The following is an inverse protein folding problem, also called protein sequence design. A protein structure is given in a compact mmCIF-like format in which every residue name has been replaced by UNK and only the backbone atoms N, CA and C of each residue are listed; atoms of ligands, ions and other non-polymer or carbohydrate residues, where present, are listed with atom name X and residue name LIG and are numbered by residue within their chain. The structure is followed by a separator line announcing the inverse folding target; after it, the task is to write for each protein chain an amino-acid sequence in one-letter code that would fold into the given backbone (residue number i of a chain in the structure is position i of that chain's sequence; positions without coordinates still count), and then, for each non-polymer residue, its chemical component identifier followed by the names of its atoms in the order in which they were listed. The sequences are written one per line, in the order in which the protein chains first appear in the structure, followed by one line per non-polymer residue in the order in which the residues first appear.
data_IF_139675631280
#
_entry.id   IF_139675631280
#
_cell.length_a   1.000
_cell.length_b   1.000
_cell.length_c   1.000
_cell.angle_alpha   90.00
_cell.angle_beta   90.00
_cell.angle_gamma   90.00
#
_symmetry.space_group_name_H-M   'P 1'
#
loop_
_entity.id
_entity.type
_entity.pdbx_description
1 polymer ?
#
# COMPACT_ATOMS: atom_id res chain seq x y z
N UNK A 1 -19.04 -13.56 -91.39
CA UNK A 1 -19.19 -14.08 -92.42
C UNK A 1 -20.73 -14.36 -92.52
N UNK A 2 -21.45 -13.57 -93.42
CA UNK A 2 -22.70 -13.47 -93.37
C UNK A 2 -23.13 -13.38 -95.14
N UNK A 3 -23.69 -15.34 -94.80
CA UNK A 3 -24.05 -15.71 -96.27
C UNK A 3 -24.85 -15.10 -96.82
N UNK A 4 -24.65 -14.35 -98.13
CA UNK A 4 -25.53 -13.54 -99.23
C UNK A 4 -25.51 -14.18 -99.93
N UNK A 5 -26.66 -15.29 -100.19
CA UNK A 5 -27.00 -16.32 -101.36
C UNK A 5 -27.62 -15.39 -102.97
N UNK A 6 -26.86 -15.39 -104.14
CA UNK A 6 -26.81 -14.37 -105.05
C UNK A 6 -28.10 -15.67 -105.29
N UNK A 7 -29.23 -15.67 -106.34
CA UNK A 7 -29.65 -16.42 -107.07
C UNK A 7 -29.47 -16.07 -108.61
N UNK A 8 -29.09 -17.13 -109.64
CA UNK A 8 -28.47 -16.92 -111.03
C UNK A 8 -29.40 -16.96 -112.05
N UNK A 9 -28.96 -16.41 -112.90
CA UNK A 9 -29.39 -17.23 -114.07
C UNK A 9 -30.31 -15.96 -115.60
N UNK A 10 -29.78 -15.74 -116.63
CA UNK A 10 -30.47 -14.76 -117.36
C UNK A 10 -30.19 -15.21 -118.42
N UNK A 11 -28.75 -16.41 -119.49
CA UNK A 11 -29.22 -16.51 -120.54
C UNK A 11 -29.87 -16.87 -121.47
N UNK A 12 -31.21 -16.28 -121.73
CA UNK A 12 -32.45 -17.03 -122.50
C UNK A 12 -32.17 -16.35 -124.28
N UNK A 13 -31.56 -16.81 -125.31
CA UNK A 13 -31.81 -16.34 -126.11
C UNK A 13 -30.91 -17.49 -127.32
N UNK A 14 -31.16 -18.08 -128.49
CA UNK A 14 -30.24 -18.81 -129.46
C UNK A 14 -28.97 -17.46 -129.73
N UNK A 15 -28.12 -17.57 -129.93
CA UNK A 15 -26.75 -17.15 -130.49
C UNK A 15 -27.24 -16.38 -131.74
N UNK A 16 -27.24 -14.88 -132.56
CA UNK A 16 -27.89 -14.10 -133.32
C UNK A 16 -26.71 -14.83 -134.41
N UNK A 17 -26.11 -15.89 -134.94
CA UNK A 17 -24.86 -15.33 -135.85
C UNK A 17 -25.63 -16.56 -136.67
N UNK A 18 -25.94 -16.52 -138.10
CA UNK A 18 -26.38 -17.08 -139.53
C UNK A 18 -26.01 -18.39 -139.12
N UNK A 19 -27.27 -19.68 -138.42
CA UNK A 19 -26.71 -20.91 -138.57
C UNK A 19 -26.35 -21.47 -137.66
N UNK A 20 -25.88 -20.79 -136.08
CA UNK A 20 -25.55 -21.04 -134.73
C UNK A 20 -26.92 -21.43 -133.83
N UNK A 21 -27.31 -22.55 -133.51
CA UNK A 21 -27.89 -22.83 -132.58
C UNK A 21 -27.94 -22.46 -130.84
N UNK A 22 -26.50 -22.35 -130.65
CA UNK A 22 -25.74 -22.48 -129.35
C UNK A 22 -26.93 -21.44 -128.70
N UNK A 23 -26.31 -21.48 -127.32
CA UNK A 23 -27.00 -20.49 -126.39
C UNK A 23 -26.14 -19.12 -126.46
N UNK A 24 -26.30 -17.83 -126.24
CA UNK A 24 -25.65 -16.25 -126.23
C UNK A 24 -24.83 -16.65 -125.02
N UNK A 25 -23.66 -16.17 -124.51
CA UNK A 25 -22.94 -16.38 -123.71
C UNK A 25 -23.63 -15.90 -121.97
N UNK A 26 -23.47 -16.48 -121.15
CA UNK A 26 -24.20 -15.45 -119.94
C UNK A 26 -23.45 -14.38 -119.95
N UNK A 27 -24.30 -13.39 -118.96
CA UNK A 27 -23.93 -11.80 -119.04
C UNK A 27 -22.89 -11.48 -117.75
N UNK A 28 -21.85 -11.14 -118.09
CA UNK A 28 -20.63 -10.41 -117.17
C UNK A 28 -21.48 -9.82 -116.42
N UNK A 29 -20.61 -9.96 -114.75
CA UNK A 29 -21.39 -9.62 -113.75
C UNK A 29 -21.10 -7.81 -113.74
N UNK A 30 -20.64 -7.30 -114.62
CA UNK A 30 -20.30 -5.98 -115.15
C UNK A 30 -20.20 -5.26 -116.33
N UNK A 31 -21.60 -5.94 -117.10
CA UNK A 31 -21.55 -5.04 -118.34
C UNK A 31 -22.70 -5.22 -119.12
N UNK A 32 -23.26 -5.16 -120.56
CA UNK A 32 -24.03 -5.83 -121.60
C UNK A 32 -24.12 -6.83 -122.01
N UNK A 33 -25.61 -7.51 -121.70
CA UNK A 33 -25.67 -8.66 -121.86
C UNK A 33 -25.11 -8.91 -123.50
N UNK A 34 -24.33 -9.94 -123.65
CA UNK A 34 -23.77 -10.78 -125.34
C UNK A 34 -24.71 -11.49 -125.77
N UNK A 35 -25.06 -10.87 -127.17
CA UNK A 35 -25.73 -11.66 -128.07
C UNK A 35 -25.43 -12.75 -128.99
N UNK A 36 -24.13 -13.33 -128.90
CA UNK A 36 -23.68 -13.74 -129.31
C UNK A 36 -23.04 -14.66 -128.18
N UNK A 37 -22.35 -16.08 -128.73
CA UNK A 37 -21.64 -17.30 -128.04
C UNK A 37 -20.60 -17.26 -127.98
N UNK A 38 -19.88 -16.21 -128.51
CA UNK A 38 -17.99 -15.71 -128.97
C UNK A 38 -17.25 -17.17 -129.16
N UNK A 39 -17.67 -18.26 -129.55
CA UNK A 39 -17.21 -19.34 -130.00
C UNK A 39 -16.59 -19.68 -131.37
N UNK A 40 -16.02 -20.44 -132.17
CA UNK A 40 -15.74 -20.66 -133.11
C UNK A 40 -16.47 -21.70 -133.53
N UNK A 41 -17.05 -21.96 -134.24
CA UNK A 41 -17.68 -23.11 -135.54
C UNK A 41 -16.39 -24.32 -134.86
N UNK A 42 -17.32 -25.77 -134.88
CA UNK A 42 -16.74 -26.98 -134.87
C UNK A 42 -15.13 -27.46 -136.05
N UNK A 43 -15.91 -26.82 -137.30
CA UNK A 43 -14.67 -26.56 -138.24
C UNK A 43 -14.01 -25.76 -138.30
N UNK A 44 -13.62 -24.85 -137.43
CA UNK A 44 -12.57 -24.04 -137.32
C UNK A 44 -12.79 -22.06 -137.61
N UNK A 45 -14.25 -22.30 -137.72
CA UNK A 45 -14.97 -20.70 -139.10
C UNK A 45 -14.63 -19.56 -137.42
N UNK A 46 -14.89 -18.82 -138.21
CA UNK A 46 -14.94 -17.38 -137.34
C UNK A 46 -15.60 -17.03 -136.17
N UNK A 47 -15.06 -16.13 -134.62
CA UNK A 47 -15.78 -16.01 -133.24
C UNK A 47 -17.12 -15.64 -134.05
N UNK A 48 -17.94 -15.96 -133.25
CA UNK A 48 -19.52 -15.27 -133.58
C UNK A 48 -19.54 -14.44 -132.10
N UNK A 49 -19.45 -12.88 -132.79
CA UNK A 49 -19.52 -11.60 -131.99
C UNK A 49 -20.36 -10.83 -133.32
N UNK A 50 -20.63 -9.41 -132.84
CA UNK A 50 -21.27 -9.23 -133.88
C UNK A 50 -20.57 -8.41 -134.96
N UNK A 51 -19.03 -8.25 -135.11
CA UNK A 51 -18.28 -7.97 -136.49
C UNK A 51 -18.18 -9.26 -137.09
N UNK A 52 -18.21 -10.52 -136.46
CA UNK A 52 -18.53 -11.53 -137.86
C UNK A 52 -19.50 -11.77 -138.30
N UNK A 53 -20.80 -11.82 -137.52
CA UNK A 53 -22.10 -11.57 -137.93
C UNK A 53 -22.58 -10.29 -139.18
N UNK A 54 -21.69 -9.49 -138.88
CA UNK A 54 -22.33 -8.37 -139.99
C UNK A 54 -21.76 -8.76 -141.58
N UNK A 55 -20.25 -9.50 -141.42
CA UNK A 55 -19.77 -10.01 -142.48
C UNK A 55 -20.07 -11.00 -143.15
N UNK A 56 -20.88 -12.25 -142.17
CA UNK A 56 -21.40 -12.85 -143.01
C UNK A 56 -22.89 -12.57 -143.62
N UNK A 57 -23.38 -11.87 -143.29
CA UNK A 57 -24.80 -11.02 -143.80
C UNK A 57 -24.29 -10.39 -144.87
N UNK A 58 -23.52 -9.85 -145.14
CA UNK A 58 -22.95 -9.01 -146.56
C UNK A 58 -22.61 -10.41 -147.52
N UNK A 59 -21.87 -11.21 -146.95
CA UNK A 59 -21.47 -12.02 -148.46
C UNK A 59 -22.98 -13.27 -148.55
N UNK A 60 -24.00 -13.12 -148.11
CA UNK A 60 -25.15 -13.55 -148.32
C UNK A 60 -26.38 -12.96 -149.41
N UNK A 61 -25.44 -11.52 -149.11
CA UNK A 61 -26.32 -10.41 -150.02
C UNK A 61 -25.74 -9.58 -151.28
N UNK A 62 -24.81 -10.58 -151.14
CA UNK A 62 -23.54 -9.89 -152.88
C UNK A 62 -23.31 -10.64 -153.80
N UNK A 63 -24.47 -11.19 -154.42
CA UNK A 63 -24.86 -12.00 -156.01
C UNK A 63 -25.92 -11.86 -156.48
N UNK A 64 -26.39 -10.46 -157.48
CA UNK A 64 -27.24 -9.92 -158.62
C UNK A 64 -26.40 -8.83 -159.02
N UNK A 65 -25.83 -9.51 -160.07
CA UNK A 65 -25.12 -9.17 -161.35
C UNK A 65 -26.16 -9.07 -162.60
N UNK A 66 -26.31 -8.23 -163.72
CA UNK A 66 -26.34 -8.40 -165.00
C UNK A 66 -26.52 -7.30 -166.34
N UNK A 67 -24.98 -7.47 -166.67
CA UNK A 67 -25.05 -7.40 -168.16
C UNK A 67 -25.47 -8.72 -168.71
N UNK A 68 -25.79 -8.59 -170.44
CA UNK A 68 -26.19 -9.25 -171.05
C UNK A 68 -26.55 -8.94 -172.52
N UNK A 69 -25.72 -8.65 -173.05
CA UNK A 69 -24.90 -9.53 -174.88
C UNK A 69 -25.99 -10.17 -175.30
N UNK A 70 -26.13 -9.42 -176.38
CA UNK A 70 -26.65 -10.26 -177.86
C UNK A 70 -26.22 -11.53 -178.38
N UNK A 71 -27.43 -12.23 -179.03
CA UNK A 71 -27.52 -13.20 -180.23
C UNK A 71 -28.93 -13.59 -180.12
N UNK A 72 -29.59 -12.83 -181.11
CA UNK A 72 -31.27 -13.51 -181.47
C UNK A 72 -30.38 -12.95 -183.42
N UNK A 73 -31.90 -13.82 -184.50
CA UNK A 73 -31.25 -13.91 -185.22
C UNK A 73 -31.91 -12.26 -186.55
N UNK A 74 -31.33 -11.99 -187.43
CA UNK A 74 -31.05 -10.82 -188.27
C UNK A 74 -32.44 -10.12 -188.34
N UNK A 75 -34.23 -10.96 -188.35
CA UNK A 75 -35.40 -10.39 -188.49
C UNK A 75 -35.91 -10.25 -187.45
N UNK A 76 -35.16 -10.31 -186.22
CA UNK A 76 -35.95 -9.85 -185.06
C UNK A 76 -35.13 -8.61 -184.63
N UNK A 77 -33.73 -8.54 -184.97
CA UNK A 77 -33.00 -7.31 -185.16
C UNK A 77 -33.67 -5.20 -186.07
N UNK A 78 -34.53 -5.68 -186.46
CA UNK A 78 -35.39 -4.73 -187.29
C UNK A 78 -36.23 -4.29 -186.31
N UNK A 79 -37.09 -5.39 -185.41
CA UNK A 79 -37.89 -4.85 -184.54
C UNK A 79 -37.58 -4.61 -183.60
N UNK A 80 -36.49 -5.04 -182.60
CA UNK A 80 -36.15 -4.63 -181.64
C UNK A 80 -35.12 -2.85 -182.18
N UNK A 81 -35.14 -2.51 -182.89
CA UNK A 81 -34.51 -1.31 -183.83
C UNK A 81 -35.65 -0.34 -183.35
N UNK A 82 -36.59 -0.57 -184.34
CA UNK A 82 -37.94 0.36 -184.09
C UNK A 82 -38.33 0.40 -183.07
N UNK A 83 -38.10 -0.45 -181.75
CA UNK A 83 -38.55 -0.46 -180.47
C UNK A 83 -38.01 0.55 -180.20
N UNK A 84 -36.81 0.49 -180.29
CA UNK A 84 -35.42 1.66 -179.83
C UNK A 84 -35.76 3.17 -179.83
N UNK A 85 -36.23 3.15 -181.10
CA UNK A 85 -36.02 4.71 -181.61
C UNK A 85 -37.73 5.25 -181.28
N UNK A 86 -38.51 4.29 -181.26
CA UNK A 86 -39.68 4.55 -180.26
C UNK A 86 -39.46 4.88 -179.16
N UNK A 87 -38.49 4.74 -178.14
CA UNK A 87 -37.77 4.57 -176.86
C UNK A 87 -37.23 5.53 -176.50
N UNK A 88 -36.49 6.16 -177.72
CA UNK A 88 -35.38 7.53 -177.57
C UNK A 88 -36.19 9.09 -176.79
N UNK A 89 -37.37 9.19 -177.53
CA UNK A 89 -38.26 10.41 -176.74
C UNK A 89 -38.40 10.16 -175.15
N UNK A 90 -38.92 9.09 -174.57
CA UNK A 90 -38.86 9.15 -173.20
C UNK A 90 -37.39 8.99 -172.13
N UNK A 91 -36.36 8.43 -173.43
CA UNK A 91 -34.94 8.86 -172.40
C UNK A 91 -34.57 10.17 -172.38
N UNK A 92 -34.56 11.24 -173.75
CA UNK A 92 -34.38 12.79 -173.62
C UNK A 92 -35.73 13.24 -172.81
N UNK A 93 -36.67 12.62 -172.32
CA UNK A 93 -37.17 13.74 -171.08
C UNK A 93 -37.00 13.23 -169.77
N UNK A 94 -36.41 11.82 -169.63
CA UNK A 94 -35.53 11.69 -168.60
C UNK A 94 -34.44 12.59 -168.42
N UNK A 95 -33.41 12.36 -169.68
CA UNK A 95 -32.15 13.44 -169.26
C UNK A 95 -32.43 14.71 -168.89
N UNK A 96 -33.85 15.14 -169.56
CA UNK A 96 -34.41 16.54 -169.45
C UNK A 96 -34.44 16.88 -167.80
N UNK A 97 -35.42 15.83 -167.71
CA UNK A 97 -35.56 16.09 -166.31
C UNK A 97 -34.65 15.72 -165.26
N UNK A 98 -33.66 14.93 -165.70
CA UNK A 98 -32.24 15.30 -164.35
C UNK A 98 -31.48 16.22 -164.98
N UNK A 99 -31.38 17.27 -165.90
CA UNK A 99 -30.35 18.44 -166.37
C UNK A 99 -31.08 19.49 -165.08
N UNK A 100 -32.82 19.46 -165.55
CA UNK A 100 -33.74 20.67 -164.89
C UNK A 100 -33.70 20.41 -163.04
N UNK A 101 -33.39 19.02 -162.57
CA UNK A 101 -33.33 18.54 -161.50
C UNK A 101 -31.82 19.20 -160.62
N UNK A 102 -30.52 19.02 -161.65
CA UNK A 102 -29.57 19.45 -161.30
C UNK A 102 -29.11 20.48 -161.13
N UNK A 103 -30.16 22.17 -161.87
CA UNK A 103 -30.01 23.10 -162.39
C UNK A 103 -30.90 23.41 -160.68
N UNK A 104 -31.90 22.49 -159.92
CA UNK A 104 -32.24 22.74 -158.71
C UNK A 104 -31.86 22.47 -158.14
N UNK A 105 -31.11 21.54 -157.58
CA UNK A 105 -30.04 21.82 -156.82
C UNK A 105 -28.95 22.87 -156.91
N UNK A 106 -28.75 22.91 -157.95
CA UNK A 106 -27.45 23.90 -158.05
C UNK A 106 -27.90 25.44 -157.73
N UNK A 107 -29.12 25.67 -157.74
CA UNK A 107 -29.82 26.88 -157.38
C UNK A 107 -30.07 26.85 -155.45
N UNK A 108 -29.99 25.71 -154.99
CA UNK A 108 -30.24 25.32 -153.62
C UNK A 108 -29.01 25.14 -153.26
N UNK A 109 -27.99 25.02 -153.79
CA UNK A 109 -26.48 24.85 -153.38
C UNK A 109 -25.50 26.27 -153.47
N UNK A 110 -25.92 26.96 -154.55
CA UNK A 110 -25.62 28.45 -154.54
C UNK A 110 -26.41 29.49 -154.22
N UNK A 111 -27.75 29.62 -153.52
CA UNK A 111 -28.15 30.14 -152.49
C UNK A 111 -27.51 30.48 -151.40
N UNK A 112 -27.08 31.93 -151.19
CA UNK A 112 -25.94 31.92 -150.47
C UNK A 112 -26.72 32.76 -149.08
N UNK A 113 -28.10 33.38 -149.55
CA UNK A 113 -28.50 34.23 -148.80
C UNK A 113 -29.05 32.95 -147.85
N UNK A 114 -29.85 31.52 -147.94
CA UNK A 114 -30.23 30.54 -147.31
C UNK A 114 -28.95 29.64 -146.60
N UNK A 115 -28.11 29.78 -146.77
CA UNK A 115 -26.40 29.15 -146.29
C UNK A 115 -25.95 30.86 -145.42
N UNK A 116 -26.57 31.81 -145.30
CA UNK A 116 -25.72 32.86 -144.56
C UNK A 116 -26.45 33.03 -143.31
N UNK A 117 -28.17 32.54 -143.72
CA UNK A 117 -28.97 32.38 -142.65
C UNK A 117 -28.79 31.05 -141.20
N UNK A 118 -28.22 30.08 -141.76
CA UNK A 118 -28.27 28.78 -141.62
C UNK A 118 -26.96 29.26 -140.91
N UNK A 119 -25.86 29.82 -141.11
CA UNK A 119 -24.74 30.07 -140.73
C UNK A 119 -25.09 31.13 -139.33
N UNK A 120 -25.76 32.03 -139.58
CA UNK A 120 -25.79 32.98 -138.83
C UNK A 120 -27.00 32.72 -137.43
N UNK A 121 -28.19 31.13 -138.07
CA UNK A 121 -28.33 30.52 -136.80
C UNK A 121 -27.98 29.90 -136.14
N UNK A 122 -26.55 28.97 -136.88
CA UNK A 122 -26.03 28.18 -136.05
C UNK A 122 -25.15 29.25 -135.27
N UNK A 123 -24.53 30.47 -135.88
CA UNK A 123 -23.81 31.45 -134.91
C UNK A 123 -24.69 31.65 -133.73
N UNK A 124 -26.22 32.00 -133.83
CA UNK A 124 -27.14 32.18 -132.52
C UNK A 124 -27.34 31.53 -131.59
N UNK A 125 -27.01 29.60 -131.91
CA UNK A 125 -27.47 28.68 -131.41
C UNK A 125 -25.74 28.35 -130.55
N UNK A 126 -25.19 28.85 -131.00
CA UNK A 126 -23.49 28.95 -130.45
C UNK A 126 -23.24 29.33 -129.49
N UNK A 127 -23.66 30.58 -130.05
CA UNK A 127 -23.81 31.98 -128.74
C UNK A 127 -24.46 31.68 -127.50
N UNK A 128 -25.42 31.11 -127.52
CA UNK A 128 -26.85 31.08 -126.76
C UNK A 128 -25.95 29.53 -126.14
N UNK A 129 -25.05 28.86 -126.76
CA UNK A 129 -25.07 27.44 -125.93
C UNK A 129 -23.75 28.29 -124.95
N UNK A 130 -23.00 29.08 -125.52
CA UNK A 130 -21.64 29.41 -125.26
C UNK A 130 -22.10 30.45 -123.53
N UNK A 131 -22.98 31.42 -123.77
CA UNK A 131 -23.69 31.71 -122.83
C UNK A 131 -24.64 30.97 -121.78
N UNK A 132 -24.68 30.23 -122.02
CA UNK A 132 -25.95 29.01 -121.12
C UNK A 132 -24.76 28.31 -120.50
N UNK A 133 -23.86 27.78 -121.23
CA UNK A 133 -22.47 27.10 -120.43
C UNK A 133 -21.67 28.27 -119.84
N UNK A 134 -21.47 29.04 -119.97
CA UNK A 134 -21.09 30.37 -118.89
C UNK A 134 -21.68 30.77 -117.71
N UNK A 135 -23.04 30.29 -118.05
CA UNK A 135 -23.81 30.69 -116.69
C UNK A 135 -23.62 29.49 -115.71
N UNK A 136 -23.52 28.56 -116.33
CA UNK A 136 -23.46 27.03 -115.59
C UNK A 136 -22.22 26.92 -115.02
N UNK A 137 -21.49 27.02 -115.70
CA UNK A 137 -19.85 27.35 -115.48
C UNK A 137 -19.98 28.60 -114.02
N UNK A 138 -20.77 29.40 -114.09
CA UNK A 138 -20.36 30.75 -113.04
C UNK A 138 -21.12 30.27 -111.76
N UNK A 139 -22.16 29.71 -112.33
CA UNK A 139 -23.05 29.16 -110.97
C UNK A 139 -22.51 27.70 -110.01
N UNK A 140 -21.89 26.81 -111.15
CA UNK A 140 -21.24 26.06 -110.71
C UNK A 140 -19.83 26.38 -109.63
N UNK A 141 -19.24 27.19 -110.17
CA UNK A 141 -18.11 28.34 -109.22
C UNK A 141 -18.87 28.99 -108.09
N UNK A 142 -19.73 29.59 -107.83
CA UNK A 142 -20.58 30.31 -106.61
C UNK A 142 -20.93 28.76 -105.90
N UNK A 143 -21.63 27.59 -106.16
CA UNK A 143 -21.97 26.64 -105.49
C UNK A 143 -20.56 26.23 -104.89
N UNK A 144 -19.30 25.74 -105.66
CA UNK A 144 -18.58 25.54 -104.95
C UNK A 144 -17.52 26.26 -104.10
N UNK A 145 -17.49 27.41 -104.08
CA UNK A 145 -17.55 28.39 -102.95
C UNK A 145 -17.95 28.29 -101.77
N UNK A 146 -19.57 28.50 -101.74
CA UNK A 146 -19.88 28.19 -100.91
C UNK A 146 -19.63 27.16 -100.38
N UNK A 147 -19.72 25.92 -100.79
CA UNK A 147 -19.26 24.46 -100.21
C UNK A 147 -18.22 24.44 -99.55
N UNK A 148 -17.20 25.40 -100.02
CA UNK A 148 -15.70 25.86 -99.62
C UNK A 148 -15.83 26.57 -97.94
N UNK A 149 -16.43 27.40 -98.15
CA UNK A 149 -16.98 27.92 -97.23
C UNK A 149 -17.58 27.51 -96.09
N UNK A 150 -18.42 26.62 -96.00
CA UNK A 150 -19.29 25.57 -95.36
C UNK A 150 -18.12 24.88 -94.54
N UNK A 151 -17.18 24.24 -95.69
CA UNK A 151 -16.16 22.87 -94.81
C UNK A 151 -15.10 23.99 -94.02
N UNK A 152 -15.13 25.20 -94.58
CA UNK A 152 -13.66 26.01 -93.87
C UNK A 152 -14.42 26.04 -92.62
N UNK A 153 -15.80 26.47 -92.66
CA UNK A 153 -16.51 26.99 -91.33
C UNK A 153 -16.88 26.05 -90.01
N UNK A 154 -16.92 24.65 -91.12
CA UNK A 154 -16.93 23.62 -90.14
C UNK A 154 -15.76 22.69 -89.70
N UNK A 155 -14.61 22.88 -90.26
CA UNK A 155 -13.60 22.77 -89.85
C UNK A 155 -12.88 23.81 -89.06
N UNK A 156 -13.28 25.16 -88.33
CA UNK A 156 -12.71 26.00 -87.70
C UNK A 156 -13.90 25.57 -86.12
N UNK A 157 -14.86 25.53 -86.75
CA UNK A 157 -16.29 25.65 -85.38
C UNK A 157 -15.62 24.02 -84.31
N UNK A 158 -15.21 23.24 -85.31
CA UNK A 158 -14.25 21.55 -85.00
C UNK A 158 -13.25 21.81 -84.01
N UNK A 159 -12.11 22.61 -84.69
CA UNK A 159 -11.03 22.92 -84.23
C UNK A 159 -11.47 24.14 -82.65
N UNK A 160 -12.23 25.03 -82.54
CA UNK A 160 -12.66 25.52 -81.58
C UNK A 160 -13.13 24.71 -80.55
N UNK A 161 -14.13 23.71 -81.00
CA UNK A 161 -14.63 23.02 -80.22
C UNK A 161 -13.80 21.92 -79.82
N UNK A 162 -12.77 20.86 -80.40
CA UNK A 162 -11.58 20.35 -79.94
C UNK A 162 -10.71 21.34 -79.30
N UNK A 163 -10.20 22.55 -79.23
CA UNK A 163 -9.49 23.59 -77.93
C UNK A 163 -10.68 23.52 -76.89
N UNK A 164 -11.61 23.93 -76.92
CA UNK A 164 -12.17 24.02 -75.58
C UNK A 164 -12.60 22.56 -74.87
N UNK A 165 -12.61 21.89 -75.53
CA UNK A 165 -12.82 19.90 -74.65
C UNK A 165 -11.40 20.07 -74.10
N UNK A 166 -10.02 20.07 -74.82
CA UNK A 166 -8.73 20.18 -74.38
C UNK A 166 -8.47 20.96 -72.92
N UNK A 167 -8.71 22.06 -73.04
CA UNK A 167 -9.12 23.17 -72.12
C UNK A 167 -9.61 22.42 -71.23
N UNK A 168 -10.67 22.29 -70.86
CA UNK A 168 -11.74 21.45 -70.59
C UNK A 168 -11.74 20.25 -69.57
N UNK A 169 -10.77 19.40 -70.29
CA UNK A 169 -9.88 18.19 -69.45
C UNK A 169 -8.69 18.70 -69.06
N UNK A 170 -8.12 19.77 -69.20
CA UNK A 170 -6.66 20.27 -68.36
C UNK A 170 -7.19 20.61 -67.35
N UNK A 171 -8.38 21.46 -67.10
CA UNK A 171 -8.97 21.93 -66.11
C UNK A 171 -9.39 20.73 -65.05
N UNK A 172 -10.02 20.15 -65.67
CA UNK A 172 -10.27 18.75 -64.67
C UNK A 172 -9.35 17.90 -63.96
N UNK A 173 -8.24 17.88 -65.20
CA UNK A 173 -7.15 17.33 -64.65
C UNK A 173 -6.27 18.16 -63.20
N UNK A 174 -6.36 19.22 -63.77
CA UNK A 174 -5.68 20.66 -62.47
C UNK A 174 -6.52 19.94 -61.39
N UNK A 175 -8.24 20.48 -61.52
CA UNK A 175 -8.53 20.88 -59.92
C UNK A 175 -8.28 18.96 -59.63
N UNK A 176 -8.51 17.71 -60.03
CA UNK A 176 -8.52 16.74 -59.95
C UNK A 176 -7.03 16.61 -58.96
N UNK A 177 -5.95 17.41 -59.28
CA UNK A 177 -4.49 17.43 -59.07
C UNK A 177 -4.33 17.93 -57.79
N UNK A 178 -5.35 18.99 -57.47
CA UNK A 178 -5.31 19.92 -56.23
C UNK A 178 -6.45 19.61 -55.62
N UNK A 179 -7.20 18.90 -55.92
CA UNK A 179 -8.29 18.43 -54.52
C UNK A 179 -7.94 17.07 -54.33
N UNK A 180 -6.85 16.25 -54.50
CA UNK A 180 -5.66 15.12 -54.33
C UNK A 180 -5.06 15.76 -53.50
N UNK A 181 -4.09 16.57 -54.11
CA UNK A 181 -2.65 16.87 -52.96
C UNK A 181 -3.74 17.69 -51.49
N UNK A 182 -5.13 18.17 -51.24
CA UNK A 182 -5.05 18.72 -50.37
C UNK A 182 -5.70 17.71 -49.50
N UNK A 183 -6.43 16.46 -50.16
CA UNK A 183 -6.82 15.72 -49.12
C UNK A 183 -5.61 14.71 -48.88
N UNK A 184 -4.88 14.67 -49.63
CA UNK A 184 -3.35 14.61 -48.56
C UNK A 184 -2.63 14.95 -47.83
N UNK A 185 -2.71 16.50 -47.87
CA UNK A 185 -2.57 17.79 -46.67
C UNK A 185 -3.21 17.05 -45.39
N UNK A 186 -4.61 17.21 -45.70
CA UNK A 186 -5.58 16.96 -44.77
C UNK A 186 -5.73 15.41 -43.57
N UNK A 187 -5.10 14.65 -44.83
CA UNK A 187 -5.18 13.27 -43.69
C UNK A 187 -3.74 12.93 -42.76
N UNK A 188 -2.40 13.80 -43.97
CA UNK A 188 -1.41 14.18 -43.04
C UNK A 188 -1.40 14.92 -41.59
N UNK A 189 -2.38 16.00 -41.99
CA UNK A 189 -2.30 16.83 -40.63
C UNK A 189 -3.51 16.00 -39.69
N UNK A 190 -4.59 15.43 -40.13
CA UNK A 190 -5.33 14.54 -39.28
C UNK A 190 -4.26 13.32 -38.64
N UNK A 191 -3.29 12.78 -39.13
CA UNK A 191 -2.66 11.83 -38.75
C UNK A 191 -1.92 12.33 -37.76
N UNK A 192 -1.09 13.84 -37.91
CA UNK A 192 -0.36 14.33 -37.26
C UNK A 192 -1.09 14.34 -35.97
N UNK A 193 -1.85 15.07 -35.57
CA UNK A 193 -2.80 15.68 -34.56
C UNK A 193 -3.19 14.62 -33.71
N UNK A 194 -3.56 13.29 -34.43
CA UNK A 194 -3.93 12.26 -33.97
C UNK A 194 -2.76 11.41 -33.19
N UNK A 195 -1.41 11.55 -33.41
CA UNK A 195 -0.76 10.94 -33.27
C UNK A 195 0.07 12.10 -31.81
N UNK A 196 -0.25 13.44 -31.63
CA UNK A 196 0.28 14.06 -30.89
C UNK A 196 -0.94 13.92 -30.04
N UNK A 197 -2.23 13.46 -29.57
CA UNK A 197 -3.59 13.47 -29.04
C UNK A 197 -2.85 12.09 -28.13
N UNK A 198 -2.72 11.20 -29.37
CA UNK A 198 -2.30 9.74 -28.49
C UNK A 198 -1.03 9.84 -27.87
N UNK A 199 0.23 10.65 -27.90
CA UNK A 199 1.38 10.79 -27.27
C UNK A 199 1.05 11.95 -25.58
N UNK A 200 -0.03 12.88 -26.11
CA UNK A 200 -0.62 13.62 -24.85
C UNK A 200 -1.20 12.84 -23.60
N UNK A 201 -2.20 11.90 -24.57
CA UNK A 201 -3.22 11.38 -23.62
C UNK A 201 -1.74 9.86 -22.85
N UNK A 202 -0.75 9.17 -23.48
CA UNK A 202 0.12 8.68 -22.79
C UNK A 202 1.01 9.14 -22.02
N UNK A 203 1.40 10.44 -21.69
CA UNK A 203 1.71 11.08 -20.95
C UNK A 203 1.13 11.38 -19.85
N UNK A 204 -0.10 11.66 -19.81
CA UNK A 204 -1.20 12.55 -19.07
C UNK A 204 -2.01 10.61 -17.95
N UNK A 205 -1.54 9.87 -18.72
CA UNK A 205 -1.58 8.66 -17.56
C UNK A 205 -0.28 8.25 -17.15
N UNK A 206 0.55 7.95 -17.50
CA UNK A 206 2.15 8.01 -17.28
C UNK A 206 1.98 9.07 -16.02
N UNK A 207 1.55 10.31 -16.02
CA UNK A 207 1.58 11.14 -14.93
C UNK A 207 0.96 10.78 -13.87
N UNK A 208 -0.20 10.61 -14.39
CA UNK A 208 -1.48 10.02 -13.00
C UNK A 208 -0.85 8.41 -12.23
N UNK A 209 -0.98 7.99 -13.26
CA UNK A 209 -0.01 6.74 -12.78
C UNK A 209 1.45 6.55 -11.66
N UNK A 210 2.14 7.86 -12.11
CA UNK A 210 3.18 8.43 -11.19
C UNK A 210 2.70 9.01 -9.76
N UNK A 211 1.66 9.70 -9.99
CA UNK A 211 0.83 10.28 -8.84
C UNK A 211 -0.08 9.33 -8.11
N UNK A 212 -0.54 8.84 -8.66
CA UNK A 212 -0.94 7.62 -7.99
C UNK A 212 0.15 6.26 -7.04
N UNK A 213 1.10 6.20 -7.63
CA UNK A 213 2.28 5.08 -7.37
C UNK A 213 2.54 6.15 -5.93
N UNK A 214 2.78 8.04 -5.89
CA UNK A 214 3.16 8.48 -4.90
C UNK A 214 2.30 8.87 -3.64
N UNK A 215 1.47 8.99 -4.01
CA UNK A 215 -0.09 8.79 -3.04
C UNK A 215 0.00 7.52 -2.18
N UNK A 216 -0.23 6.31 -2.67
CA UNK A 216 0.27 5.30 -2.09
C UNK A 216 1.39 4.78 -1.36
N UNK A 217 2.46 5.24 -1.52
CA UNK A 217 3.75 5.17 -1.15
C UNK A 217 3.36 6.72 0.32
N UNK A 218 3.12 7.38 0.00
CA UNK A 218 2.52 8.44 1.12
C UNK A 218 1.51 7.94 2.52
N UNK A 219 0.58 7.17 1.34
CA UNK A 219 -0.49 6.17 2.86
C UNK A 219 0.49 5.27 3.19
N UNK A 220 1.12 4.26 2.95
CA UNK A 220 1.92 3.50 3.69
C UNK A 220 3.18 3.87 4.48
N UNK A 221 3.79 5.10 4.32
CA UNK A 221 4.23 5.89 5.18
C UNK A 221 3.35 5.96 6.57
N UNK A 222 2.76 7.15 6.11
CA UNK A 222 2.05 7.50 7.19
C UNK A 222 0.82 5.92 8.09
N UNK A 223 1.04 4.97 7.39
CA UNK A 223 -0.15 3.87 8.10
C UNK A 223 1.78 3.84 9.00
N UNK A 224 3.16 2.92 8.49
CA UNK A 224 3.91 2.87 9.45
C UNK A 224 4.40 4.06 10.36
N UNK A 225 4.29 5.24 10.25
CA UNK A 225 4.70 6.55 11.24
C UNK A 225 3.39 5.99 12.12
N UNK A 226 1.94 5.59 12.01
CA UNK A 226 0.99 5.52 13.42
C UNK A 226 1.32 4.62 13.48
N UNK A 227 1.47 3.34 13.12
CA UNK A 227 1.99 2.12 13.97
C UNK A 227 3.08 2.16 15.02
N UNK A 228 4.07 2.66 14.35
CA UNK A 228 5.72 3.48 15.34
C UNK A 228 4.88 4.49 16.30
N UNK A 229 4.01 4.93 16.27
CA UNK A 229 3.76 6.20 17.36
C UNK A 229 2.23 5.53 18.33
N UNK A 230 1.61 4.32 18.11
CA UNK A 230 1.13 3.60 18.97
C UNK A 230 1.70 2.20 18.97
N UNK A 231 3.24 1.79 19.43
CA UNK A 231 3.96 1.46 19.43
C UNK A 231 4.91 1.99 20.98
N UNK A 232 4.85 3.27 20.29
CA UNK A 232 5.97 4.30 21.65
C UNK A 232 5.14 4.59 22.29
N UNK A 233 3.49 4.76 22.14
CA UNK A 233 2.67 5.27 23.16
C UNK A 233 2.33 3.95 24.09
N UNK A 234 2.35 2.55 23.70
CA UNK A 234 2.37 1.59 24.26
C UNK A 234 3.03 1.25 25.29
N UNK A 235 4.25 1.13 24.84
CA UNK A 235 5.94 1.49 25.53
C UNK A 235 5.58 2.47 26.44
N UNK A 236 5.24 3.50 25.82
CA UNK A 236 5.37 4.86 27.47
C UNK A 236 4.04 4.54 28.02
N UNK A 237 3.12 4.01 28.09
CA UNK A 237 2.48 3.98 29.17
C UNK A 237 2.45 2.26 29.78
N UNK A 238 3.60 1.44 29.45
CA UNK A 238 3.47 -0.08 30.18
C UNK A 238 4.94 0.47 31.08
N UNK A 239 5.84 1.42 30.50
CA UNK A 239 6.74 1.94 31.61
C UNK A 239 6.07 3.13 32.68
N UNK A 240 5.46 3.94 32.08
CA UNK A 240 4.35 4.46 33.41
C UNK A 240 3.65 3.38 34.55
N UNK A 241 3.00 2.47 33.87
CA UNK A 241 2.51 1.42 34.80
C UNK A 241 3.56 0.51 35.90
N UNK A 242 4.59 0.26 34.97
CA UNK A 242 5.37 -0.15 35.57
C UNK A 242 6.26 0.40 36.98
N UNK A 243 6.69 2.12 36.60
CA UNK A 243 7.02 2.66 37.48
C UNK A 243 6.31 3.05 38.74
N UNK A 244 4.79 3.14 38.54
CA UNK A 244 3.97 3.22 39.61
C UNK A 244 3.36 2.17 40.36
N UNK A 245 3.66 0.84 39.73
CA UNK A 245 3.71 -0.60 40.55
C UNK A 245 4.69 -0.29 41.49
N UNK A 246 5.99 -0.16 40.85
CA UNK A 246 7.45 -0.13 41.75
C UNK A 246 7.18 0.84 42.67
N UNK A 247 6.66 2.29 42.30
CA UNK A 247 6.70 3.36 43.49
C UNK A 247 5.43 2.90 44.81
N UNK A 248 4.03 2.15 44.43
CA UNK A 248 3.51 1.27 45.16
C UNK A 248 4.27 0.17 46.08
N UNK A 249 5.10 -0.40 45.47
CA UNK A 249 5.69 -1.69 46.32
C UNK A 249 6.46 -1.00 47.12
N UNK A 250 7.70 -0.17 46.59
CA UNK A 250 8.42 0.79 47.64
C UNK A 250 7.43 1.46 48.74
N UNK A 251 6.95 2.08 48.70
CA UNK A 251 5.66 2.87 49.39
C UNK A 251 5.61 1.61 50.65
N UNK A 252 5.13 0.57 49.83
CA UNK A 252 4.26 -0.78 51.16
C UNK A 252 5.44 -1.15 52.31
N UNK A 253 6.52 -1.48 51.12
CA UNK A 253 7.98 -2.07 51.74
C UNK A 253 8.46 -0.66 52.76
N UNK A 254 8.70 0.89 52.42
CA UNK A 254 8.61 1.10 53.65
C UNK A 254 7.92 1.75 54.28
N UNK A 255 6.73 1.51 54.32
CA UNK A 255 5.34 1.43 55.55
C UNK A 255 5.59 0.00 56.28
N UNK A 256 5.84 -1.03 55.81
CA UNK A 256 6.24 -2.00 56.70
C UNK A 256 7.36 -2.27 57.28
N UNK A 257 7.96 -1.35 57.13
CA UNK A 257 9.58 -0.99 57.66
C UNK A 257 9.58 0.06 59.05
N UNK A 258 8.73 0.81 58.87
CA UNK A 258 8.05 1.72 59.43
C UNK A 258 7.53 0.73 60.43
N UNK A 259 6.27 -0.05 60.10
CA UNK A 259 5.53 -0.80 61.79
C UNK A 259 6.90 -1.54 62.15
N UNK A 260 7.61 -2.08 61.76
CA UNK A 260 8.20 -3.38 62.29
C UNK A 260 9.53 -2.49 63.43
N UNK A 261 9.87 -1.59 62.43
CA UNK A 261 10.61 -0.23 63.92
C UNK A 261 9.95 0.32 65.09
N UNK A 262 8.64 0.44 64.64
CA UNK A 262 8.02 1.29 65.80
C UNK A 262 8.03 0.19 66.55
N UNK A 263 7.10 -1.61 66.25
CA UNK A 263 7.07 -2.34 66.84
C UNK A 263 8.81 -2.87 67.77
N UNK A 264 9.66 -2.83 66.92
CA UNK A 264 10.80 -3.13 68.24
C UNK A 264 10.93 -2.25 68.89
N UNK A 265 10.89 -1.14 68.86
CA UNK A 265 10.88 0.31 69.68
C UNK A 265 9.52 0.03 70.87
N UNK A 266 8.55 -0.88 70.80
CA UNK A 266 7.72 -0.83 71.65
C UNK A 266 8.82 -2.26 72.33
N UNK A 267 9.18 -3.02 72.04
CA UNK A 267 9.22 -4.21 72.24
C UNK A 267 10.43 -3.46 73.66
N UNK A 268 11.14 -2.44 72.99
CA UNK A 268 12.71 -2.46 73.63
C UNK A 268 12.12 -1.42 74.88
N UNK A 269 11.15 -0.48 74.80
CA UNK A 269 10.69 -0.02 75.93
C UNK A 269 9.98 -0.49 76.38
N UNK A 270 9.22 -1.42 76.48
CA UNK A 270 8.56 -2.51 77.02
C UNK A 270 9.92 -3.48 78.06
N UNK A 271 10.77 -3.89 77.53
CA UNK A 271 11.87 -4.72 78.06
C UNK A 271 12.69 -3.81 79.19
N UNK A 272 13.06 -2.13 78.50
CA UNK A 272 13.51 -1.76 79.38
C UNK A 272 12.32 -1.15 80.75
N UNK A 273 11.23 -0.62 80.60
CA UNK A 273 10.31 -1.08 81.80
C UNK A 273 10.61 -2.53 82.62
N UNK A 274 10.25 -3.41 82.42
CA UNK A 274 10.65 -4.75 83.19
C UNK A 274 11.97 -4.43 83.46
N UNK A 275 12.91 -4.57 82.89
CA UNK A 275 14.25 -4.01 83.61
C UNK A 275 14.23 -3.49 84.69
N UNK A 276 13.69 -1.96 84.34
CA UNK A 276 13.64 -0.86 85.49
C UNK A 276 12.78 -1.83 86.61
N UNK A 277 11.51 -2.09 86.31
CA UNK A 277 10.84 -2.87 87.41
C UNK A 277 11.57 -3.82 88.23
N UNK A 278 12.00 -5.12 87.98
CA UNK A 278 12.99 -5.85 88.33
C UNK A 278 14.34 -5.18 88.88
N UNK A 279 14.94 -4.01 89.06
CA UNK A 279 15.83 -3.22 89.55
C UNK A 279 15.27 -2.81 90.54
N UNK A 280 14.14 -1.72 90.73
CA UNK A 280 13.25 -1.34 91.43
C UNK A 280 12.99 -2.41 93.03
N UNK A 281 12.34 -3.72 92.45
CA UNK A 281 12.25 -4.55 93.20
C UNK A 281 13.60 -4.98 93.94
N UNK A 282 14.30 -5.24 92.96
CA UNK A 282 15.91 -5.72 93.92
C UNK A 282 16.31 -4.51 94.65
N UNK A 283 16.57 -3.29 94.09
CA UNK A 283 16.33 -2.20 95.44
C UNK A 283 15.77 -2.56 96.35
N UNK A 284 14.21 -3.01 96.53
CA UNK A 284 13.43 -2.96 97.11
C UNK A 284 13.72 -3.46 98.13
N UNK A 285 14.10 -5.12 97.74
CA UNK A 285 14.65 -6.10 98.86
C UNK A 285 15.93 -5.82 99.00
N UNK A 286 16.85 -5.53 98.64
CA UNK A 286 17.62 -5.11 99.29
C UNK A 286 17.97 -3.85 100.31
N UNK A 287 17.05 -2.98 100.41
CA UNK A 287 16.21 -1.86 101.54
C UNK A 287 16.21 -3.14 102.61
N UNK A 288 15.16 -3.85 102.08
CA UNK A 288 14.56 -4.61 103.31
C UNK A 288 15.82 -5.14 104.28
N UNK A 289 16.69 -5.79 103.27
CA UNK A 289 18.22 -7.05 103.83
C UNK A 289 18.51 -5.52 104.77
N UNK A 290 18.59 -4.98 104.51
CA UNK A 290 19.72 -3.93 105.38
C UNK A 290 19.01 -3.14 106.56
N UNK A 291 17.40 -2.93 106.65
CA UNK A 291 16.81 -2.54 107.55
C UNK A 291 16.85 -3.83 108.51
N UNK A 292 16.55 -5.34 107.84
CA UNK A 292 16.55 -6.41 108.76
C UNK A 292 18.20 -6.37 109.50
N UNK A 293 18.80 -6.82 108.13
CA UNK A 293 20.24 -6.49 108.96
C UNK A 293 20.66 -5.39 109.90
N UNK A 294 20.16 -3.84 110.16
CA UNK A 294 20.43 -3.06 111.47
C UNK A 294 19.21 -3.58 112.28
N UNK A 295 18.21 -4.51 112.55
CA UNK A 295 17.35 -4.81 113.14
C UNK A 295 18.32 -5.93 113.69
N UNK A 296 18.98 -6.82 113.84
CA UNK A 296 19.76 -8.14 113.53
C UNK A 296 20.89 -7.45 114.41
N UNK A 297 21.39 -6.44 114.18
CA UNK A 297 22.51 -5.75 114.89
C UNK A 297 22.43 -4.81 115.94
N UNK A 298 21.10 -4.27 115.88
CA UNK A 298 20.44 -3.73 117.10
C UNK A 298 19.76 -5.04 117.85
N UNK A 299 19.15 -5.80 117.73
CA UNK A 299 18.82 -6.94 118.43
C UNK A 299 20.25 -7.64 119.45
N UNK A 300 21.43 -7.58 118.31
CA UNK A 300 22.84 -8.07 118.95
C UNK A 300 23.40 -7.28 119.58
N UNK A 301 23.26 -5.83 119.59
CA UNK A 301 23.53 -4.71 120.69
C UNK A 301 22.79 -4.70 121.93
N UNK A 302 21.64 -4.72 121.61
CA UNK A 302 20.81 -4.69 122.94
C UNK A 302 20.73 -6.20 123.61
N UNK A 303 21.18 -7.49 123.23
CA UNK A 303 21.43 -8.84 123.99
C UNK A 303 23.15 -8.65 124.46
N UNK A 304 24.09 -8.00 123.93
CA UNK A 304 25.43 -7.68 124.46
C UNK A 304 24.77 -6.46 126.13
N UNK A 305 24.44 -5.74 125.83
CA UNK A 305 24.13 -4.99 126.69
C UNK A 305 23.05 -5.91 127.96
N UNK A 306 22.00 -6.67 127.87
CA UNK A 306 21.54 -7.64 128.82
C UNK A 306 22.99 -8.50 129.56
N UNK A 307 23.41 -8.64 128.25
CA UNK A 307 24.51 -9.59 128.89
C UNK A 307 25.71 -9.20 129.55
N UNK A 308 25.70 -7.88 129.48
CA UNK A 308 26.74 -6.75 130.71
C UNK A 308 26.13 -6.57 131.51
N UNK A 309 24.58 -6.01 131.85
CA UNK A 309 24.23 -6.03 133.29
C UNK A 309 23.89 -7.52 133.85
N UNK A 310 23.92 -8.46 132.89
CA UNK A 310 23.70 -9.98 133.91
C UNK A 310 25.27 -9.78 134.56
N UNK A 311 26.18 -9.92 133.77
CA UNK A 311 27.61 -9.85 134.49
C UNK A 311 28.00 -8.49 135.67
N UNK A 312 27.41 -7.67 135.25
CA UNK A 312 27.69 -6.47 136.53
C UNK A 312 26.33 -6.82 138.06
N UNK A 313 25.31 -7.47 138.07
CA UNK A 313 24.47 -7.86 138.41
C UNK A 313 24.99 -9.39 139.41
N UNK A 314 25.48 -10.48 138.48
CA UNK A 314 26.77 -11.26 139.05
C UNK A 314 27.72 -11.08 139.75
N UNK A 315 28.78 -9.85 139.58
CA UNK A 315 29.66 -9.34 140.10
C UNK A 315 29.14 -8.78 141.33
N UNK A 316 27.95 -8.14 141.46
CA UNK A 316 27.91 -7.29 142.62
C UNK A 316 27.26 -8.87 143.64
N UNK A 317 26.29 -9.44 142.92
CA UNK A 317 26.52 -10.49 144.08
C UNK A 317 27.76 -11.41 144.61
N UNK A 318 28.24 -11.64 143.99
CA UNK A 318 29.62 -11.99 144.18
C UNK A 318 30.28 -10.81 145.12
N UNK A 319 30.27 -9.85 145.59
CA UNK A 319 30.71 -8.96 146.12
C UNK A 319 30.22 -9.00 147.68
N UNK A 320 29.15 -8.96 147.57
CA UNK A 320 27.67 -8.95 148.63
C UNK A 320 28.06 -10.25 149.56
N UNK A 321 28.55 -11.52 148.50
CA UNK A 321 28.84 -12.96 149.16
C UNK A 321 29.68 -12.49 150.07
N UNK A 322 30.77 -11.84 149.29
CA UNK A 322 32.14 -11.97 150.14
C UNK A 322 32.15 -10.89 151.49
N UNK A 323 31.34 -9.89 151.54
CA UNK A 323 31.05 -8.71 152.56
C UNK A 323 30.41 -10.05 153.34
N UNK A 324 28.92 -10.73 153.55
CA UNK A 324 28.48 -11.12 154.25
C UNK A 324 29.36 -12.50 154.57
N UNK A 325 30.55 -13.00 154.05
CA UNK A 325 31.79 -13.65 154.80
C UNK A 325 32.63 -13.18 155.46
N UNK A 326 32.64 -11.86 155.45
CA UNK A 326 33.78 -11.21 155.81
C UNK A 326 33.00 -10.72 157.65
N UNK A 327 31.62 -10.60 157.44
CA UNK A 327 31.32 -10.07 158.70
C UNK A 327 30.55 -11.30 159.17
N UNK A 328 30.59 -12.32 158.67
CA UNK A 328 30.46 -13.23 159.61
C UNK A 328 31.86 -14.41 160.17
N UNK A 329 32.75 -13.77 159.43
CA UNK A 329 34.63 -14.15 160.13
C UNK A 329 34.56 -13.37 161.75
N UNK A 330 34.04 -11.79 161.23
CA UNK A 330 34.31 -10.66 162.13
C UNK A 330 33.49 -10.99 163.67
N UNK A 331 31.65 -11.64 163.25
CA UNK A 331 31.64 -12.32 164.32
C UNK A 331 31.99 -13.56 164.97
N UNK A 332 32.34 -14.49 164.70
CA UNK A 332 33.27 -15.26 165.23
C UNK A 332 34.26 -15.08 166.23
N UNK A 333 35.13 -14.09 165.16
CA UNK A 333 36.13 -13.20 165.75
C UNK A 333 35.64 -12.77 167.31
N UNK A 334 35.01 -11.60 167.43
CA UNK A 334 34.03 -11.24 168.51
C UNK A 334 33.39 -11.73 169.34
N UNK A 335 33.15 -13.39 169.01
CA UNK A 335 32.34 -13.97 169.95
C UNK A 335 33.45 -15.14 170.68
N UNK A 336 34.97 -15.01 170.10
CA UNK A 336 35.88 -15.56 170.49
C UNK A 336 36.76 -15.36 171.16
N UNK A 337 36.95 -13.83 171.22
CA UNK A 337 37.38 -12.69 172.27
C UNK A 337 36.38 -12.73 173.19
N UNK A 338 34.92 -12.89 173.32
CA UNK A 338 34.06 -12.47 174.22
C UNK A 338 34.00 -13.49 175.04
N UNK A 339 34.43 -14.32 175.02
CA UNK A 339 34.45 -16.34 175.11
C UNK A 339 35.88 -16.16 176.25
N UNK A 340 36.66 -15.98 175.26
CA UNK A 340 37.84 -15.91 176.10
C UNK A 340 38.51 -14.64 177.51
N UNK A 341 37.79 -13.67 177.24
CA UNK A 341 37.45 -12.21 178.13
C UNK A 341 36.81 -12.90 179.29
N UNK A 342 35.51 -14.00 179.17
CA UNK A 342 34.59 -14.53 180.14
C UNK A 342 35.15 -15.57 180.81
N UNK A 343 36.40 -16.37 180.44
CA UNK A 343 37.33 -17.68 180.77
C UNK A 343 37.82 -16.92 181.74
N UNK A 344 38.51 -15.77 181.57
CA UNK A 344 39.64 -15.40 182.07
C UNK A 344 39.39 -14.56 183.40
N UNK A 345 38.03 -13.78 183.30
CA UNK A 345 37.22 -13.28 184.29
C UNK A 345 36.50 -14.20 185.20
N UNK A 346 36.06 -15.57 184.66
CA UNK A 346 35.82 -16.88 186.10
C UNK A 346 36.99 -17.50 186.45
N UNK A 347 38.32 -17.67 185.90
CA UNK A 347 39.54 -17.93 186.89
C UNK A 347 40.02 -16.99 188.05
N UNK A 348 40.09 -15.58 187.26
CA UNK A 348 40.11 -14.53 188.57
C UNK A 348 39.33 -14.53 189.61
N UNK A 349 38.08 -14.98 189.37
CA UNK A 349 36.95 -14.88 190.24
C UNK A 349 37.61 -16.35 191.06
N UNK A 350 38.11 -17.07 190.77
CA UNK A 350 38.06 -18.38 191.49
C UNK A 350 39.32 -18.43 192.18
N UNK A 351 40.13 -17.67 191.58
CA UNK A 351 41.48 -17.69 191.98
C UNK A 351 41.43 -16.34 193.54
N UNK A 352 40.78 -15.32 193.36
CA UNK A 352 40.32 -14.32 194.47
C UNK A 352 39.52 -14.95 195.39
N UNK A 353 39.29 -15.92 195.20
CA UNK A 353 38.11 -16.54 195.88
C UNK A 353 38.94 -17.92 197.04
N UNK A 354 39.94 -18.54 196.20
CA UNK A 354 41.01 -19.51 196.86
C UNK A 354 41.89 -18.74 197.40
N UNK A 355 42.22 -17.29 197.47
CA UNK A 355 43.27 -16.74 197.57
C UNK A 355 42.90 -15.94 199.10
N UNK A 356 41.12 -15.71 199.06
CA UNK A 356 40.33 -15.34 200.45
C UNK A 356 40.58 -16.31 201.21
N UNK A 357 39.85 -17.71 201.23
CA UNK A 357 40.04 -18.84 201.87
C UNK A 357 41.51 -19.14 202.25
N UNK A 358 42.85 -18.95 201.75
CA UNK A 358 43.28 -19.15 201.93
C UNK A 358 44.43 -17.95 203.10
N UNK A 359 43.88 -16.95 202.99
CA UNK A 359 44.24 -15.82 204.06
C UNK A 359 43.18 -16.58 205.26
N UNK A 360 41.93 -16.38 205.14
CA UNK A 360 40.69 -16.88 206.50
C UNK A 360 41.51 -18.12 207.50
N UNK A 361 42.43 -19.23 206.71
CA UNK A 361 42.81 -20.10 207.16
C UNK A 361 44.33 -19.73 208.00
N UNK A 362 44.96 -18.88 207.71
CA UNK A 362 45.85 -18.41 207.99
C UNK A 362 45.94 -17.38 209.22
N UNK A 363 44.86 -16.70 209.01
CA UNK A 363 44.41 -16.10 210.11
C UNK A 363 43.82 -16.92 211.61
N UNK A 364 42.90 -17.75 210.97
CA UNK A 364 42.43 -18.86 212.30
C UNK A 364 43.70 -19.64 212.38
N UNK A 365 44.76 -20.40 211.74
CA UNK A 365 45.84 -20.57 212.54
C UNK A 365 46.75 -19.92 213.42
N UNK A 366 46.64 -18.63 213.14
CA UNK A 366 47.23 -17.57 213.70
C UNK A 366 46.45 -17.10 215.32
N UNK A 367 45.48 -17.17 215.42
CA UNK A 367 44.54 -16.95 216.53
C UNK A 367 44.51 -18.22 217.19
N UNK A 368 44.38 -19.58 216.72
CA UNK A 368 44.48 -21.30 217.43
C UNK A 368 46.39 -21.04 217.91
N UNK A 369 46.97 -20.17 217.34
CA UNK A 369 48.31 -20.63 218.25
C UNK A 369 48.66 -19.68 219.47
N UNK A 370 47.81 -18.56 219.43
CA UNK A 370 48.12 -17.10 220.27
C UNK A 370 46.66 -17.57 221.37
N UNK A 371 45.80 -18.64 221.47
CA UNK A 371 45.26 -19.60 222.55
C UNK A 371 46.10 -20.72 222.90
N UNK A 372 46.61 -21.26 222.12
CA UNK A 372 47.81 -22.42 222.78
C UNK A 372 48.94 -22.00 224.03
N UNK A 373 49.50 -21.13 223.12
CA UNK A 373 50.62 -20.41 224.31
C UNK A 373 50.27 -19.69 225.44
N UNK A 374 49.04 -19.35 225.46
CA UNK A 374 48.73 -18.75 226.63
C UNK A 374 47.67 -19.60 227.80
N UNK A 375 47.16 -21.10 227.23
CA UNK A 375 47.24 -22.05 227.94
C UNK A 375 48.21 -22.87 228.34
N UNK A 376 49.40 -23.01 227.62
CA UNK A 376 50.37 -23.76 228.24
C UNK A 376 51.41 -23.15 229.51
N UNK A 377 50.95 -21.91 229.98
CA UNK A 377 51.66 -21.17 231.06
C UNK A 377 50.33 -21.32 231.88
N UNK A 378 49.39 -21.48 231.86
CA UNK A 378 48.50 -21.38 233.00
C UNK A 378 47.41 -22.84 233.22
N UNK A 379 47.83 -23.68 233.05
CA UNK A 379 47.54 -25.44 232.72
C UNK A 379 48.79 -26.48 233.28
N UNK A 380 49.49 -25.98 233.91
CA UNK A 380 49.80 -27.40 234.90
C UNK A 380 49.09 -26.70 236.36
N UNK A 381 48.66 -25.45 236.31
CA UNK A 381 48.23 -24.51 238.05
C UNK A 381 46.82 -23.83 237.12
N UNK A 382 45.71 -23.91 238.49
CA UNK A 382 44.79 -23.19 238.10
C UNK A 382 43.84 -23.08 237.05
N UNK A 383 42.53 -23.11 236.81
CA UNK A 383 41.49 -22.33 236.47
C UNK A 383 40.40 -23.38 235.74
N UNK A 384 39.13 -23.03 236.49
CA UNK A 384 37.82 -23.58 235.77
C UNK A 384 37.47 -23.04 235.11
N UNK A 385 35.41 -22.56 235.16
CA UNK A 385 34.91 -23.32 233.89
C UNK A 385 33.78 -22.35 232.93
N UNK A 386 32.96 -23.25 232.42
CA UNK A 386 31.71 -22.62 232.03
C UNK A 386 31.48 -21.43 231.03
N UNK A 387 30.37 -22.23 230.43
CA UNK A 387 29.07 -21.60 229.61
C UNK A 387 28.92 -20.35 228.21
N UNK A 388 27.96 -20.64 227.91
CA UNK A 388 26.98 -19.67 226.95
C UNK A 388 26.62 -18.39 226.15
N UNK A 389 25.68 -19.19 225.15
CA UNK A 389 24.76 -17.99 224.61
C UNK A 389 24.64 -17.49 223.42
N UNK A 390 24.15 -18.18 222.65
CA UNK A 390 23.10 -16.67 221.77
C UNK A 390 23.37 -15.92 220.47
N UNK A 391 22.66 -16.27 219.26
CA UNK A 391 21.88 -15.66 218.81
C UNK A 391 22.73 -14.15 217.85
N UNK A 392 22.74 -13.87 216.32
CA UNK A 392 21.54 -13.65 215.42
C UNK A 392 21.40 -13.61 214.24
N UNK A 393 20.65 -13.64 213.44
CA UNK A 393 20.91 -12.99 211.75
C UNK A 393 21.31 -11.69 211.12
N UNK A 394 21.15 -11.25 209.94
CA UNK A 394 19.95 -11.42 208.89
C UNK A 394 20.73 -11.18 207.57
N UNK A 395 19.52 -11.10 206.19
CA UNK A 395 19.30 -10.58 205.36
C UNK A 395 20.03 -10.86 203.66
N UNK A 396 19.72 -11.28 202.76
CA UNK A 396 18.49 -11.01 201.87
C UNK A 396 19.43 -10.07 200.66
N UNK A 397 19.46 -10.22 199.62
CA UNK A 397 18.85 -9.45 198.21
C UNK A 397 19.40 -9.98 197.10
N UNK A 398 18.76 -10.26 196.10
CA UNK A 398 18.34 -10.25 194.77
C UNK A 398 19.36 -10.16 193.31
N UNK A 399 19.35 -10.52 192.60
CA UNK A 399 18.90 -9.93 191.03
C UNK A 399 18.79 -10.11 189.87
N UNK A 400 18.07 -10.41 189.16
CA UNK A 400 18.12 -9.74 187.43
C UNK A 400 18.68 -10.86 186.94
N UNK A 401 18.57 -11.27 185.59
CA UNK A 401 17.98 -10.37 184.41
C UNK A 401 17.60 -11.35 183.23
N UNK A 402 16.48 -10.69 182.58
CA UNK A 402 16.04 -11.09 181.03
C UNK A 402 17.31 -11.70 180.10
N UNK A 403 16.73 -12.55 179.29
CA UNK A 403 16.20 -11.98 177.76
C UNK A 403 17.81 -12.69 176.70
N UNK A 404 17.53 -13.22 175.99
CA UNK A 404 16.73 -13.38 174.37
C UNK A 404 17.00 -14.56 173.85
#
# INVERSE_FOLDING_TARGET
MTDIAYPGGGSKGPCNYPGCTRPSRPDPTTGRPSRYCEQSDSSGGPIHNRASAWRARRAQQGAVLTEESTTAPVSLARVTLEQRLMALPEKIAELRTYLDDVVVDVRAAGDVEAAGAEVEDAHRDALAKVTEAERRAVAAERTARLAEERVQRAEREREEADTVAEDALAETARVRGETAAELERVRAEADAAAAHAQQQLAADIEQHLNELAARDAAIDKARQDVSTARAETAAAQAAERAATETAEHERALAAQLRAELDQARREAQDERRQLQAETDTAHQAAQRAAVQEAATQAELAAARRALETERNTTAALVSDLERTRAEARAEREALRVEHAEHLAQARHSAEERAQALTEALTAERAVAETYRSQLAAAQADAGDPAAARRRRAPTKTTTQRDEV
#
